data_IF_504533004567
#
_entry.id   IF_504533004567
#
_cell.length_a   1.000
_cell.length_b   1.000
_cell.length_c   1.000
_cell.angle_alpha   90.00
_cell.angle_beta   90.00
_cell.angle_gamma   90.00
#
_symmetry.space_group_name_H-M   'P 1'
#
loop_
_entity.id
_entity.type
_entity.pdbx_description
1 polymer ?
#
# COMPACT_ATOMS: atom_id res chain seq x y z
N UNK A 1 2.34 -10.13 5.41
CA UNK A 1 3.08 -11.33 5.39
C UNK A 1 4.44 -10.63 5.96
N UNK A 2 5.16 -11.01 6.81
CA UNK A 2 6.25 -10.46 6.83
C UNK A 2 7.65 -11.36 6.17
N UNK A 3 8.57 -10.63 4.90
CA UNK A 3 9.38 -11.23 4.52
C UNK A 3 10.51 -10.57 4.86
N UNK A 4 11.83 -11.35 4.11
CA UNK A 4 13.19 -11.17 4.30
C UNK A 4 13.25 -10.26 2.42
N UNK A 5 14.37 -9.42 2.48
CA UNK A 5 14.69 -8.26 1.05
C UNK A 5 15.06 -9.17 0.16
N UNK A 6 15.73 -10.42 0.24
CA UNK A 6 16.45 -10.95 -0.56
C UNK A 6 15.62 -12.05 -1.18
N UNK A 7 14.75 -13.13 -0.07
CA UNK A 7 13.77 -13.76 -0.51
C UNK A 7 12.66 -13.75 -0.24
N UNK A 8 11.98 -13.63 -1.34
CA UNK A 8 10.52 -13.69 -1.65
C UNK A 8 9.42 -14.47 -0.86
N UNK A 9 8.46 -14.20 0.00
CA UNK A 9 7.86 -14.81 0.52
C UNK A 9 6.72 -15.67 -0.47
N UNK A 10 6.76 -17.15 -0.02
CA UNK A 10 5.84 -18.61 -0.88
C UNK A 10 4.75 -18.72 0.05
N UNK A 11 3.56 -19.58 -0.80
CA UNK A 11 2.40 -19.75 0.18
C UNK A 11 2.75 -21.08 0.99
N UNK A 12 3.71 -21.68 0.85
CA UNK A 12 4.16 -22.88 1.84
C UNK A 12 4.81 -22.37 3.01
N UNK A 13 5.45 -20.99 2.98
CA UNK A 13 6.30 -20.55 4.34
C UNK A 13 5.07 -20.17 5.41
N UNK A 14 6.08 -19.88 6.93
CA UNK A 14 5.32 -19.46 7.70
C UNK A 14 4.74 -18.06 7.82
N UNK A 15 3.35 -17.93 7.87
CA UNK A 15 2.68 -16.72 8.26
C UNK A 15 2.56 -16.13 9.10
N UNK A 16 3.33 -14.71 9.47
CA UNK A 16 4.24 -13.92 10.36
C UNK A 16 3.48 -13.10 9.86
N UNK A 17 2.43 -12.26 10.23
CA UNK A 17 1.52 -10.97 9.90
C UNK A 17 1.85 -10.07 11.13
N UNK A 18 2.44 -8.61 10.59
CA UNK A 18 2.72 -7.49 11.66
C UNK A 18 1.26 -6.77 11.83
N UNK A 19 0.44 -6.76 10.54
CA UNK A 19 -0.45 -5.99 11.70
C UNK A 19 -2.11 -6.19 11.82
N UNK A 20 -2.78 -5.51 12.38
CA UNK A 20 -3.91 -6.42 12.97
C UNK A 20 -4.75 -7.08 12.03
N UNK A 21 -5.00 -6.00 10.97
CA UNK A 21 -5.79 -6.29 9.86
C UNK A 21 -4.97 -7.95 9.02
N UNK A 22 -3.79 -7.92 9.16
CA UNK A 22 -2.95 -9.39 8.59
C UNK A 22 -3.23 -10.28 9.56
N UNK A 23 -3.15 -9.90 11.02
CA UNK A 23 -3.32 -11.13 11.78
C UNK A 23 -4.73 -11.76 12.10
N UNK A 24 -5.64 -10.84 11.85
CA UNK A 24 -7.38 -11.12 11.48
C UNK A 24 -7.48 -12.25 10.55
N UNK A 25 -6.83 -11.65 9.12
CA UNK A 25 -6.97 -12.14 8.33
C UNK A 25 -6.47 -13.90 8.09
N UNK A 26 -5.48 -13.85 8.57
CA UNK A 26 -4.52 -15.38 8.77
C UNK A 26 -5.58 -16.01 10.05
N UNK A 27 -5.80 -15.63 11.08
CA UNK A 27 -7.10 -16.65 11.53
C UNK A 27 -7.96 -16.84 10.73
N UNK A 28 -8.94 -16.08 10.40
CA UNK A 28 -10.12 -16.39 8.84
C UNK A 28 -9.42 -17.61 7.84
N UNK A 29 -8.31 -17.28 7.49
CA UNK A 29 -7.69 -18.59 6.49
C UNK A 29 -7.44 -20.01 7.14
N UNK A 30 -7.18 -19.96 8.80
CA UNK A 30 -7.33 -21.04 9.49
C UNK A 30 -8.74 -21.86 9.92
N UNK A 31 -9.69 -21.11 10.33
CA UNK A 31 -11.24 -21.17 10.77
C UNK A 31 -11.75 -21.65 9.75
N UNK A 32 -11.55 -21.38 8.05
CA UNK A 32 -12.14 -21.26 7.25
C UNK A 32 -11.71 -22.66 7.09
N UNK A 33 -10.69 -23.12 6.66
CA UNK A 33 -10.54 -24.45 6.23
C UNK A 33 -10.83 -25.80 7.66
N UNK A 34 -11.38 -25.45 8.29
CA UNK A 34 -12.32 -26.39 9.32
C UNK A 34 -13.77 -26.06 9.02
N UNK A 35 -14.18 -25.53 7.63
CA UNK A 35 -15.52 -25.53 7.86
C UNK A 35 -16.04 -26.79 6.83
N UNK A 36 -16.54 -27.88 7.06
CA UNK A 36 -16.88 -28.91 6.66
C UNK A 36 -17.79 -28.78 4.82
N UNK A 37 -17.65 -28.90 4.19
CA UNK A 37 -17.56 -29.13 2.67
C UNK A 37 -17.65 -27.01 1.91
N UNK A 38 -17.11 -26.39 2.81
CA UNK A 38 -16.53 -25.26 2.21
C UNK A 38 -16.05 -25.27 0.71
N UNK A 39 -16.13 -25.06 -0.40
CA UNK A 39 -15.36 -24.50 -1.22
C UNK A 39 -14.29 -23.22 -1.08
N UNK A 40 -12.99 -23.45 -0.81
CA UNK A 40 -12.71 -22.17 -0.86
C UNK A 40 -11.40 -22.17 -1.78
N UNK A 41 -10.98 -20.57 -2.04
CA UNK A 41 -9.75 -20.05 -2.71
C UNK A 41 -8.81 -19.32 -1.55
N UNK A 42 -7.60 -19.36 -1.20
CA UNK A 42 -7.27 -17.95 -0.80
C UNK A 42 -5.78 -17.00 -1.55
N UNK A 43 -6.44 -15.65 -2.14
CA UNK A 43 -5.90 -15.06 -2.38
C UNK A 43 -5.46 -14.46 -1.34
N UNK A 44 -3.70 -13.88 -1.42
CA UNK A 44 -2.96 -13.30 -0.69
C UNK A 44 -2.58 -12.03 -1.46
N UNK A 45 -3.17 -10.89 -1.72
CA UNK A 45 -2.80 -9.55 -2.61
C UNK A 45 -1.83 -8.50 -1.69
N UNK A 46 -0.61 -8.43 -2.92
CA UNK A 46 0.33 -7.53 -1.97
C UNK A 46 -0.19 -6.41 -2.14
N UNK A 47 0.28 -5.39 -1.96
CA UNK A 47 -0.46 -3.71 -1.66
C UNK A 47 -1.22 -3.32 -2.93
N UNK A 48 -2.28 -3.61 -2.73
CA UNK A 48 -3.41 -3.50 -3.76
C UNK A 48 -3.69 -1.57 -4.70
N UNK A 49 -3.56 -1.35 -5.71
CA UNK A 49 -3.95 0.06 -6.04
C UNK A 49 -4.51 -0.07 -6.93
N UNK A 50 -4.89 1.36 -7.36
CA UNK A 50 -5.98 1.41 -8.42
C UNK A 50 -7.35 2.18 -8.07
N UNK A 51 -7.91 2.66 -9.12
CA UNK A 51 -9.51 3.51 -8.63
C UNK A 51 -10.11 2.46 -7.80
N UNK A 52 -10.63 3.37 -6.64
CA UNK A 52 -11.66 3.05 -5.94
C UNK A 52 -10.42 2.60 -4.70
N UNK A 53 -9.28 2.32 -4.39
CA UNK A 53 -8.79 1.67 -3.33
C UNK A 53 -8.33 3.07 -2.59
N UNK A 54 -8.50 2.62 -1.18
CA UNK A 54 -8.65 3.94 -0.51
C UNK A 54 -6.98 3.70 1.04
N UNK A 55 -6.51 2.55 0.58
CA UNK A 55 -5.95 1.70 1.63
C UNK A 55 -4.23 1.88 1.20
N UNK A 56 -4.14 1.43 0.24
CA UNK A 56 -2.67 0.58 -0.25
C UNK A 56 -1.86 1.58 -0.40
N UNK A 57 -1.73 2.64 -1.60
CA UNK A 57 -1.02 3.25 -1.80
C UNK A 57 -1.88 4.86 -1.88
N UNK A 58 -2.75 4.71 -1.60
CA UNK A 58 -3.78 6.07 -1.04
C UNK A 58 -2.98 6.85 0.05
N UNK A 59 -2.84 6.39 1.18
CA UNK A 59 -2.23 7.39 2.03
C UNK A 59 -0.83 8.27 1.77
N UNK A 60 -0.22 7.40 0.82
CA UNK A 60 1.03 7.98 0.23
C UNK A 60 1.36 9.30 -0.94
N UNK A 61 -0.23 8.86 -1.77
CA UNK A 61 -1.01 9.87 -2.50
C UNK A 61 -1.53 11.39 -1.62
N UNK A 62 -2.27 11.15 -0.49
CA UNK A 62 -2.63 12.38 0.36
C UNK A 62 -1.21 12.81 0.94
N UNK A 63 -0.31 12.39 1.37
CA UNK A 63 0.92 12.63 1.76
C UNK A 63 1.36 13.69 0.41
N UNK A 64 1.66 12.76 -0.68
CA UNK A 64 2.03 14.47 -1.62
C UNK A 64 1.49 15.59 -1.76
N UNK A 65 0.23 15.02 -1.62
CA UNK A 65 -0.24 16.57 -1.66
C UNK A 65 -0.07 17.74 -0.79
N UNK A 66 -0.21 17.17 0.71
CA UNK A 66 0.10 17.54 1.85
C UNK A 66 1.62 17.83 1.63
N UNK A 67 2.50 17.23 1.28
CA UNK A 67 3.70 18.20 1.34
C UNK A 67 4.07 19.32 -0.10
N UNK A 68 3.19 18.52 -0.79
CA UNK A 68 3.30 20.04 -1.83
C UNK A 68 2.58 21.35 -1.29
N UNK A 69 1.35 21.27 -0.31
CA UNK A 69 0.88 22.36 0.32
C UNK A 69 2.03 22.74 1.16
N UNK A 70 2.87 22.36 2.15
CA UNK A 70 3.50 22.70 2.79
C UNK A 70 4.85 23.11 2.18
N UNK A 71 5.34 22.72 0.68
CA UNK A 71 6.40 23.25 0.42
C UNK A 71 7.87 22.77 0.88
N UNK A 72 7.56 21.38 1.83
CA UNK A 72 8.24 20.95 2.40
C UNK A 72 9.23 19.98 1.80
N UNK A 73 10.36 19.09 1.70
CA UNK A 73 11.02 17.64 1.31
C UNK A 73 10.29 16.41 2.20
N UNK A 74 9.25 15.67 1.34
CA UNK A 74 9.04 14.71 2.26
C UNK A 74 9.83 13.63 2.87
N UNK A 75 10.00 13.46 3.79
CA UNK A 75 10.94 12.47 4.96
C UNK A 75 10.72 11.11 5.09
N UNK A 76 11.10 10.55 4.45
CA UNK A 76 10.83 8.70 4.48
C UNK A 76 11.68 8.02 5.92
N UNK A 77 10.55 7.32 6.34
CA UNK A 77 11.64 6.98 7.59
C UNK A 77 12.30 5.74 7.23
N UNK A 78 11.90 4.57 6.46
CA UNK A 78 13.20 3.73 6.07
C UNK A 78 13.54 3.75 4.79
N UNK A 79 14.45 3.15 4.02
CA UNK A 79 15.37 3.68 2.84
C UNK A 79 14.52 3.42 1.54
N UNK A 80 14.79 3.82 0.32
CA UNK A 80 14.47 3.09 -1.02
C UNK A 80 14.58 1.81 -1.46
N UNK A 81 15.06 0.85 -0.85
CA UNK A 81 15.14 -0.72 -0.90
C UNK A 81 13.94 -1.44 -0.33
N UNK A 82 13.10 -0.97 0.84
CA UNK A 82 12.00 -1.60 1.35
C UNK A 82 11.32 -1.78 0.31
N UNK A 83 11.24 -3.38 0.40
CA UNK A 83 9.90 -3.69 -0.62
C UNK A 83 8.83 -3.59 0.13
N UNK A 84 7.87 -3.20 -1.06
CA UNK A 84 6.49 -2.94 -0.79
C UNK A 84 5.75 -3.47 -2.12
N UNK A 85 5.93 -4.53 -2.29
CA UNK A 85 5.27 -4.96 -3.82
C UNK A 85 3.99 -5.03 -3.57
N UNK A 86 3.39 -4.55 -5.33
CA UNK A 86 1.79 -4.49 -5.72
C UNK A 86 1.37 -5.17 -5.98
N UNK A 87 0.10 -5.10 -6.21
CA UNK A 87 -0.56 -5.46 -7.30
C UNK A 87 -2.05 -4.44 -7.85
N UNK A 88 -2.26 -4.16 -9.35
CA UNK A 88 -2.77 -3.57 -9.81
C UNK A 88 -4.84 -4.35 -8.72
N UNK A 89 -5.71 -3.32 -8.78
CA UNK A 89 -7.05 -3.69 -8.62
C UNK A 89 -7.64 -4.52 -9.49
N UNK A 90 -7.31 -4.18 -11.04
CA UNK A 90 -7.85 -4.55 -12.10
C UNK A 90 -7.29 -6.06 -11.97
N UNK A 91 -5.93 -6.30 -11.79
CA UNK A 91 -4.97 -7.20 -12.16
C UNK A 91 -5.66 -8.62 -10.97
N UNK A 92 -5.68 -7.82 -9.29
CA UNK A 92 -6.58 -8.56 -8.51
C UNK A 92 -8.10 -9.15 -8.92
N UNK A 93 -8.97 -8.30 -9.00
CA UNK A 93 -10.02 -8.65 -9.60
C UNK A 93 -9.80 -9.87 -10.36
N UNK A 94 -8.95 -9.77 -12.15
CA UNK A 94 -8.89 -10.71 -12.87
C UNK A 94 -8.09 -12.10 -12.09
N UNK A 95 -7.48 -11.75 -11.09
CA UNK A 95 -7.16 -13.21 -10.70
C UNK A 95 -7.74 -14.15 -10.05
N UNK A 96 -8.76 -13.15 -9.04
CA UNK A 96 -9.54 -14.30 -8.72
C UNK A 96 -10.46 -14.96 -9.53
N UNK A 97 -10.84 -14.33 -10.79
CA UNK A 97 -12.03 -14.61 -11.54
C UNK A 97 -11.23 -16.00 -12.40
N UNK A 98 -10.01 -15.93 -12.91
CA UNK A 98 -9.26 -16.78 -13.23
C UNK A 98 -9.05 -17.79 -12.29
N UNK A 99 -9.13 -17.82 -11.20
CA UNK A 99 -8.57 -18.62 -10.58
C UNK A 99 -10.02 -19.83 -9.95
N UNK A 100 -10.81 -18.90 -9.67
CA UNK A 100 -12.41 -20.01 -9.71
C UNK A 100 -12.68 -20.48 -11.24
N UNK A 101 -12.51 -19.70 -12.20
CA UNK A 101 -12.84 -20.78 -13.81
C UNK A 101 -11.82 -21.77 -13.93
N UNK A 102 -10.91 -21.96 -13.30
CA UNK A 102 -9.36 -22.91 -12.93
C UNK A 102 -9.83 -23.83 -12.34
N UNK A 103 -10.78 -23.60 -11.23
CA UNK A 103 -11.26 -24.54 -10.25
C UNK A 103 -10.42 -25.09 -9.08
N UNK A 104 -9.28 -23.94 -8.71
CA UNK A 104 -8.61 -24.74 -7.67
C UNK A 104 -8.78 -24.20 -6.23
N UNK A 105 -9.64 -24.91 -6.09
CA UNK A 105 -10.19 -25.73 -4.87
C UNK A 105 -9.00 -25.78 -3.72
N UNK A 106 -9.34 -25.60 -2.55
CA UNK A 106 -7.97 -25.81 -1.48
C UNK A 106 -6.81 -25.11 -1.93
N UNK A 107 -6.55 -23.99 -2.89
CA UNK A 107 -5.16 -23.50 -3.20
C UNK A 107 -5.43 -22.21 -2.29
N UNK A 108 -3.82 -21.66 -1.82
CA UNK A 108 -3.47 -20.38 -1.92
C UNK A 108 -2.94 -20.01 -2.46
N UNK A 109 -2.75 -18.87 -2.90
CA UNK A 109 -1.45 -17.79 -4.15
C UNK A 109 -1.64 -16.60 -3.39
N UNK A 110 -0.39 -16.35 -3.55
CA UNK A 110 0.23 -15.11 -3.29
C UNK A 110 -0.24 -14.22 -4.97
N UNK A 111 -0.48 -12.95 -4.62
CA UNK A 111 -0.60 -12.10 -5.62
C UNK A 111 -0.21 -10.62 -5.61
N UNK A 112 0.99 -10.75 -6.51
CA UNK A 112 1.80 -9.97 -6.27
C UNK A 112 2.18 -9.65 -8.35
N UNK A 113 2.41 -8.33 -8.92
CA UNK A 113 2.65 -7.92 -10.12
C UNK A 113 4.12 -8.27 -10.46
N UNK A 114 4.41 -8.38 -11.10
CA UNK A 114 5.89 -8.55 -12.13
C UNK A 114 6.86 -7.00 -11.44
N UNK A 115 6.26 -5.88 -11.12
CA UNK A 115 7.60 -5.03 -10.93
C UNK A 115 8.34 -4.73 -9.85
N UNK A 116 7.90 -6.14 -8.88
CA UNK A 116 8.85 -6.20 -7.54
C UNK A 116 9.27 -4.81 -6.57
N UNK A 117 8.14 -3.74 -7.05
CA UNK A 117 8.06 -2.64 -6.37
C UNK A 117 8.68 -2.29 -4.74
N UNK A 118 9.42 -1.20 -4.85
CA UNK A 118 10.40 -0.73 -3.92
C UNK A 118 10.08 0.36 -3.20
N UNK A 119 10.02 1.39 -2.09
CA UNK A 119 9.52 2.42 -1.41
C UNK A 119 10.06 3.24 -2.25
N UNK A 120 11.56 3.70 -2.96
CA UNK A 120 11.75 4.41 -3.76
C UNK A 120 11.30 4.48 -5.34
N UNK A 121 10.63 3.01 -5.77
CA UNK A 121 10.00 3.20 -6.97
C UNK A 121 8.68 3.98 -6.52
N UNK A 122 8.04 4.31 -5.50
CA UNK A 122 6.22 4.63 -5.44
C UNK A 122 6.67 6.42 -5.45
N UNK A 123 8.43 6.37 -4.25
CA UNK A 123 8.68 7.79 -4.33
C UNK A 123 8.71 8.72 -5.21
N UNK A 124 9.33 8.16 -5.75
CA UNK A 124 10.06 8.81 -7.42
C UNK A 124 8.35 8.96 -7.95
N UNK A 125 7.42 8.40 -8.39
CA UNK A 125 6.50 8.55 -8.74
C UNK A 125 5.66 9.41 -7.99
N UNK A 126 5.38 9.99 -7.06
CA UNK A 126 4.56 10.67 -6.14
C UNK A 126 5.26 11.78 -6.64
N UNK A 127 6.63 12.22 -6.30
CA UNK A 127 7.66 13.20 -6.20
C UNK A 127 7.59 13.89 -7.77
N UNK A 128 7.05 12.95 -8.51
CA UNK A 128 6.78 13.68 -10.21
C UNK A 128 5.81 14.06 -10.33
N UNK A 129 4.87 13.43 -9.48
CA UNK A 129 2.91 13.57 -9.72
C UNK A 129 2.61 15.08 -8.76
N UNK A 130 3.04 15.47 -7.77
CA UNK A 130 2.95 16.62 -7.09
C UNK A 130 3.89 18.03 -6.96
N UNK A 131 5.05 17.31 -7.72
CA UNK A 131 6.45 18.28 -8.07
C UNK A 131 6.85 18.50 -7.17
N UNK A 132 7.48 17.48 -6.07
CA UNK A 132 7.72 17.99 -4.45
C UNK A 132 9.52 16.71 -4.64
N UNK A 133 10.19 17.29 -3.34
CA UNK A 133 11.12 16.31 -3.42
C UNK A 133 10.51 15.18 -2.04
N UNK A 134 11.46 14.12 -2.34
CA UNK A 134 11.89 13.80 -1.01
C UNK A 134 12.83 12.81 -0.38
N UNK A 135 13.05 12.41 0.27
CA UNK A 135 14.46 12.12 0.73
C UNK A 135 14.41 11.27 2.16
N UNK A 136 15.48 10.45 2.80
CA UNK A 136 15.47 9.84 3.84
C UNK A 136 16.19 9.89 5.14
N UNK A 137 15.19 9.80 6.33
CA UNK A 137 15.43 9.88 7.65
C UNK A 137 17.13 9.01 7.76
N UNK A 138 17.70 7.93 7.04
CA UNK A 138 18.83 7.01 7.15
C UNK A 138 19.07 7.23 8.74
N UNK A 139 20.51 7.04 8.99
CA UNK A 139 20.59 6.53 10.46
C UNK A 139 20.21 7.96 11.44
N UNK A 140 19.81 9.20 11.04
CA UNK A 140 19.45 9.93 12.20
C UNK A 140 17.97 9.58 12.99
N UNK A 141 17.10 8.89 12.30
CA UNK A 141 15.91 7.89 12.54
C UNK A 141 16.11 7.16 13.66
N UNK A 142 16.88 6.18 13.64
CA UNK A 142 17.80 5.25 14.70
C UNK A 142 17.92 5.67 16.21
N UNK A 143 18.33 7.37 16.24
CA UNK A 143 18.71 7.62 17.58
C UNK A 143 17.60 8.22 18.36
N UNK A 144 16.06 8.87 17.05
CA UNK A 144 15.12 9.40 17.67
C UNK A 144 14.36 8.20 18.01
N UNK A 145 13.86 7.56 17.45
CA UNK A 145 13.06 6.23 17.45
C UNK A 145 13.35 4.84 18.70
N UNK A 146 14.75 5.37 19.78
CA UNK A 146 15.03 4.73 20.36
C UNK A 146 14.57 4.67 21.69
N UNK A 147 13.69 6.03 21.83
CA UNK A 147 13.67 6.21 23.10
C UNK A 147 11.64 6.45 23.41
N UNK A 148 10.71 7.17 22.41
CA UNK A 148 9.62 7.34 22.43
C UNK A 148 9.10 6.85 21.13
N UNK A 149 8.81 6.08 21.00
CA UNK A 149 8.21 5.08 19.44
C UNK A 149 6.88 5.54 18.84
N UNK A 150 5.79 5.99 20.32
CA UNK A 150 4.42 6.77 20.45
C UNK A 150 4.58 8.08 20.33
N UNK A 151 5.15 8.53 20.43
CA UNK A 151 5.49 10.21 20.73
C UNK A 151 6.37 10.76 19.19
N UNK A 152 6.79 9.88 19.04
CA UNK A 152 7.42 9.95 17.30
C UNK A 152 6.22 9.63 16.62
N UNK A 153 5.20 8.90 16.49
CA UNK A 153 3.94 8.54 15.57
C UNK A 153 3.18 9.83 15.72
N UNK A 154 2.77 10.31 17.11
CA UNK A 154 1.99 11.40 17.72
C UNK A 154 2.12 12.54 16.55
N UNK A 155 3.50 12.70 17.00
CA UNK A 155 4.42 14.13 16.23
C UNK A 155 4.50 14.34 14.51
N UNK A 156 4.50 13.13 13.93
CA UNK A 156 4.26 12.83 12.49
C UNK A 156 2.87 12.68 12.75
N UNK A 157 1.76 12.81 12.73
CA UNK A 157 0.14 12.40 12.77
C UNK A 157 -0.18 14.03 13.16
N UNK A 158 0.63 15.10 13.93
CA UNK A 158 -0.04 16.08 13.62
C UNK A 158 0.09 16.98 12.49
N UNK A 159 1.80 16.83 12.00
CA UNK A 159 2.10 17.08 11.04
C UNK A 159 1.34 17.27 9.38
N UNK A 160 0.79 16.28 9.90
CA UNK A 160 0.36 15.82 8.24
C UNK A 160 -1.70 16.01 8.45
N UNK A 161 -2.43 15.96 9.91
CA UNK A 161 -3.53 15.49 10.26
C UNK A 161 -4.15 17.77 9.87
N UNK A 162 -3.07 18.54 10.33
CA UNK A 162 -3.91 19.75 10.18
C UNK A 162 -3.41 20.55 9.04
N UNK A 163 -1.84 19.97 8.30
CA UNK A 163 -2.55 20.16 6.93
C UNK A 163 -3.45 19.92 5.95
N UNK A 164 -3.25 18.87 6.10
CA UNK A 164 -4.86 17.63 5.41
C UNK A 164 -5.62 18.66 5.58
N UNK A 165 -6.40 18.60 6.34
CA UNK A 165 -7.55 19.55 6.92
C UNK A 165 -7.46 20.55 6.05
N UNK A 166 -7.06 21.53 6.49
CA UNK A 166 -7.06 22.93 6.09
C UNK A 166 -7.04 22.98 4.57
N UNK A 167 -5.94 21.79 3.63
CA UNK A 167 -6.14 21.10 2.18
C UNK A 167 -7.37 21.20 1.78
N UNK A 168 -8.18 20.23 2.64
CA UNK A 168 -9.67 19.83 2.10
C UNK A 168 -10.64 20.47 2.20
N UNK A 169 -10.60 21.93 3.67
CA UNK A 169 -11.55 22.94 3.54
C UNK A 169 -11.52 24.02 2.73
N UNK A 170 -10.01 24.03 2.20
CA UNK A 170 -10.10 25.16 0.76
C UNK A 170 -10.28 24.50 -0.63
N UNK A 171 -10.37 23.26 -0.68
CA UNK A 171 -10.96 22.51 -1.48
C UNK A 171 -12.23 22.70 -1.40
N UNK A 172 -13.10 22.79 -0.54
CA UNK A 172 -14.33 22.56 -0.30
C UNK A 172 -15.04 21.31 -0.21
N UNK A 173 -14.20 20.57 0.00
CA UNK A 173 -14.09 19.27 0.99
C UNK A 173 -14.07 18.96 2.47
N UNK A 174 -15.70 19.07 2.88
CA UNK A 174 -15.96 19.24 4.67
C UNK A 174 -15.93 18.06 4.84
N UNK A 175 -15.70 16.89 4.57
CA UNK A 175 -15.96 15.30 4.91
C UNK A 175 -14.96 14.37 4.13
N UNK A 176 -13.80 13.69 4.09
CA UNK A 176 -13.23 12.94 2.95
C UNK A 176 -13.01 11.75 3.81
N UNK A 177 -12.84 10.46 3.31
CA UNK A 177 -12.75 8.89 3.93
C UNK A 177 -11.02 8.90 3.85
N UNK A 178 -10.32 10.16 3.28
CA UNK A 178 -8.82 10.10 3.04
C UNK A 178 -8.28 10.12 4.16
N UNK A 179 -7.51 9.75 4.68
CA UNK A 179 -6.48 10.31 5.96
C UNK A 179 -4.80 10.27 5.25
N UNK A 180 -3.81 11.21 5.92
CA UNK A 180 -2.87 10.75 6.07
C UNK A 180 -2.44 10.30 7.81
N UNK A 181 -3.41 9.45 8.39
CA UNK A 181 -3.05 8.87 9.92
C UNK A 181 -2.78 7.45 10.06
N UNK A 182 -1.15 7.67 10.52
CA UNK A 182 -0.24 6.44 10.54
C UNK A 182 -0.59 5.65 11.76
N UNK A 183 -0.95 4.61 11.82
CA UNK A 183 -1.01 3.63 12.42
C UNK A 183 -0.09 3.43 13.01
N UNK A 184 0.66 2.84 14.75
CA UNK A 184 1.76 2.78 15.11
C UNK A 184 2.13 1.42 14.97
N UNK A 185 1.23 0.27 14.47
CA UNK A 185 1.89 -0.84 13.67
C UNK A 185 2.34 -1.17 12.08
N UNK A 186 1.88 0.14 11.75
CA UNK A 186 2.43 0.39 10.43
C UNK A 186 4.08 1.21 9.81
N UNK A 187 4.07 1.42 11.29
CA UNK A 187 5.72 1.59 12.02
C UNK A 187 6.89 0.94 11.68
N UNK A 188 6.57 -0.57 11.25
CA UNK A 188 7.71 -1.20 11.41
C UNK A 188 8.14 -1.58 9.74
N UNK A 189 9.80 -1.75 10.11
CA UNK A 189 10.36 -2.00 8.85
C UNK A 189 10.79 -3.39 8.08
N UNK A 190 9.36 -3.55 7.72
CA UNK A 190 8.63 -5.20 7.21
C UNK A 190 9.09 -4.68 5.89
N UNK A 191 9.66 -6.27 5.01
CA UNK A 191 9.75 -6.20 3.68
C UNK A 191 8.31 -6.95 3.25
N UNK A 192 7.50 -6.07 2.28
CA UNK A 192 6.15 -7.54 1.99
C UNK A 192 7.33 -7.89 0.60
N UNK A 193 7.46 -8.49 0.17
CA UNK A 193 8.22 -9.17 -0.99
C UNK A 193 7.55 -10.74 -0.87
N UNK A 194 6.57 -10.89 -1.80
CA UNK A 194 5.98 -11.89 -2.16
C UNK A 194 6.28 -12.61 -3.26
N UNK A 195 6.54 -14.13 -3.17
CA UNK A 195 6.49 -14.82 -4.70
C UNK A 195 5.44 -14.97 -5.84
N UNK A 196 4.76 -14.72 -6.59
CA UNK A 196 4.17 -15.02 -7.70
C UNK A 196 4.03 -15.76 -8.39
N UNK A 197 5.50 -16.69 -8.80
CA UNK A 197 5.48 -17.69 -9.63
C UNK A 197 4.57 -18.47 -9.44
N UNK A 198 3.80 -19.62 -8.38
CA UNK A 198 2.58 -20.44 -8.00
C UNK A 198 1.60 -19.76 -9.24
N UNK A 199 1.16 -18.47 -9.26
CA UNK A 199 -0.12 -17.54 -10.16
C UNK A 199 -0.10 -17.85 -11.68
N UNK A 200 1.49 -17.19 -11.57
CA UNK A 200 2.12 -17.46 -13.12
C UNK A 200 2.30 -18.93 -13.87
N UNK A 201 2.17 -19.95 -13.19
CA UNK A 201 2.76 -21.37 -13.18
C UNK A 201 1.21 -21.74 -13.77
N UNK A 202 0.07 -21.03 -13.49
CA UNK A 202 -1.36 -21.13 -13.80
C UNK A 202 -1.50 -20.55 -15.40
N UNK A 203 -1.06 -19.61 -15.23
CA UNK A 203 -0.96 -18.79 -17.24
C UNK A 203 -1.77 -18.12 -16.97
N UNK A 204 -1.79 -17.23 -15.63
CA UNK A 204 -2.36 -16.06 -15.14
C UNK A 204 -0.81 -14.72 -15.88
N UNK A 205 -1.53 -13.65 -16.65
CA UNK A 205 -0.74 -12.77 -17.13
C UNK A 205 -1.08 -11.31 -16.47
N UNK A 206 -0.36 -10.38 -15.95
CA UNK A 206 -0.36 -9.18 -15.31
C UNK A 206 -0.72 -8.20 -16.66
N UNK A 207 -2.24 -7.57 -16.39
CA UNK A 207 -2.30 -6.17 -17.59
C UNK A 207 -1.38 -5.21 -17.09
N UNK A 208 -1.62 -4.90 -15.39
CA UNK A 208 -0.56 -3.90 -15.34
C UNK A 208 0.16 -4.19 -14.53
N UNK A 209 1.35 -4.60 -15.08
CA UNK A 209 2.58 -5.50 -14.40
C UNK A 209 3.36 -4.75 -13.50
N UNK A 210 3.55 -3.10 -13.16
CA UNK A 210 3.86 -2.38 -12.19
C UNK A 210 3.10 -1.02 -12.13
N UNK A 211 3.39 -0.42 -10.89
CA UNK A 211 2.86 0.89 -10.74
C UNK A 211 3.32 2.05 -11.73
N UNK A 212 2.59 3.04 -12.78
CA UNK A 212 3.03 4.12 -13.21
C UNK A 212 2.18 5.19 -12.85
N UNK A 213 3.37 6.45 -13.56
CA UNK A 213 2.34 7.12 -13.20
C UNK A 213 1.25 7.67 -13.27
N UNK A 214 0.64 7.04 -14.39
CA UNK A 214 -0.62 7.41 -15.12
C UNK A 214 -1.80 6.49 -14.44
N UNK A 215 -1.24 5.54 -14.06
CA UNK A 215 -2.56 4.74 -12.71
C UNK A 215 -2.67 5.28 -11.80
N UNK A 216 -1.05 6.41 -11.24
CA UNK A 216 -1.44 7.00 -10.12
C UNK A 216 -2.57 7.94 -9.88
N UNK A 217 -2.06 8.63 -10.98
CA UNK A 217 -2.99 9.92 -11.66
C UNK A 217 -4.37 9.55 -12.21
N UNK A 218 -4.79 8.36 -11.92
CA UNK A 218 -5.93 7.77 -12.76
C UNK A 218 -6.75 7.67 -11.50
N UNK A 219 -6.59 7.23 -10.49
CA UNK A 219 -6.71 7.35 -8.75
C UNK A 219 -6.93 8.84 -8.43
N UNK A 220 -6.08 9.65 -8.48
CA UNK A 220 -6.27 10.97 -8.18
C UNK A 220 -7.74 11.66 -8.73
N UNK A 221 -7.49 11.52 -9.62
CA UNK A 221 -8.69 11.90 -10.80
C UNK A 221 -10.08 11.24 -10.32
N UNK A 222 -10.35 9.98 -9.88
CA UNK A 222 -11.22 9.43 -9.76
C UNK A 222 -11.74 10.14 -8.04
N UNK A 223 -10.38 10.58 -7.50
CA UNK A 223 -10.71 11.17 -6.27
C UNK A 223 -11.55 12.25 -5.98
N UNK A 224 -10.82 13.25 -7.01
CA UNK A 224 -11.16 14.19 -7.09
C UNK A 224 -12.98 14.59 -7.43
N UNK A 225 -13.03 13.55 -8.71
CA UNK A 225 -14.67 13.73 -9.67
C UNK A 225 -15.60 12.88 -8.13
N UNK A 226 -14.83 12.17 -7.45
CA UNK A 226 -15.71 11.87 -6.63
C UNK A 226 -15.60 12.85 -4.66
N UNK A 227 -15.30 14.09 -5.40
CA UNK A 227 -15.20 14.78 -4.35
C UNK A 227 -14.82 14.68 -2.87
N UNK A 228 -13.84 13.61 -2.95
CA UNK A 228 -12.79 13.02 -1.62
C UNK A 228 -11.55 13.54 -1.49
N UNK A 229 -10.98 13.73 -2.54
CA UNK A 229 -9.65 14.24 -2.91
C UNK A 229 -9.71 16.14 -3.27
N UNK A 230 -8.87 16.90 -2.60
CA UNK A 230 -8.98 18.51 -2.95
C UNK A 230 -8.06 18.57 -4.22
N UNK A 231 -8.86 19.06 -5.43
CA UNK A 231 -8.32 19.31 -6.80
C UNK A 231 -7.40 20.37 -6.37
N UNK A 232 -7.14 21.17 -5.77
CA UNK A 232 -5.83 22.32 -5.06
C UNK A 232 -4.60 21.75 -4.85
N UNK A 233 -4.65 19.90 -4.09
CA UNK A 233 -3.67 19.71 -4.06
C UNK A 233 -2.71 18.64 -5.05
N UNK A 234 -3.34 19.08 -6.51
CA UNK A 234 -2.68 19.02 -7.48
C UNK A 234 -1.80 19.76 -8.23
N UNK A 235 -0.99 19.60 -9.28
CA UNK A 235 -0.14 21.13 -9.38
C UNK A 235 -1.20 21.25 -10.51
N UNK A 236 -0.75 22.85 -11.12
CA UNK A 236 -1.82 23.11 -11.87
C UNK A 236 -1.29 22.83 -13.34
#
# INVERSE_FOLDING_TARGET
MFSDEKVPHRESDDCIPWTVTAKCKLQVEKEMKSIPGLNWIIVRPAIVYGVSDKMGLTPRLVFGGVYRYLNETMKMLWDENLRINTVHVVDMARAVVFLCEKERTGQIYNLVDDGNTKQGDINNIISDIFNINHDYWGNTLSTIAKTDTTGLVNEINEKHLVPWAALCSAGGLDNTPLTPYIDQDAVHHNHLHLDGTKLRAEGFTYSIPKPTQENLLEVLKDFVNMKIFPATALPS
#
